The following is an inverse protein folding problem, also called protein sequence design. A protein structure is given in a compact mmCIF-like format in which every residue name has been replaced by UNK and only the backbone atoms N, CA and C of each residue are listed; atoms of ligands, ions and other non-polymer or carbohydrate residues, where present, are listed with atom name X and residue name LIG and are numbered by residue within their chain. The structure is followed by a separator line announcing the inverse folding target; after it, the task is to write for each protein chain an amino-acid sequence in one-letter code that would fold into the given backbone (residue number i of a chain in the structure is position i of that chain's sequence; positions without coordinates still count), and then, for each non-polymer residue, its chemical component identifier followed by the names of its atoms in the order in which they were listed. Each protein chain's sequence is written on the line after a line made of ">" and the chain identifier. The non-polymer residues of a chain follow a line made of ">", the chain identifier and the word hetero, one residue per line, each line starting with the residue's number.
data_IF_370668119213
#
_entry.id   IF_370668119213
#
_cell.length_a   1.000
_cell.length_b   1.000
_cell.length_c   1.000
_cell.angle_alpha   90.00
_cell.angle_beta   90.00
_cell.angle_gamma   90.00
#
_symmetry.space_group_name_H-M   'P 1'
#
loop_
_entity.id
_entity.type
_entity.pdbx_description
1 polymer ?
#
# COMPACT_ATOMS: atom_id res chain seq x y z
N UNK A 1 -10.47 -10.96 12.33
CA UNK A 1 -10.91 -11.54 13.15
C UNK A 1 -11.67 -10.18 14.25
N UNK A 2 -13.13 -10.19 14.42
CA UNK A 2 -13.28 -8.99 15.60
C UNK A 2 -12.47 -9.25 17.10
N UNK A 3 -12.47 -8.33 17.62
CA UNK A 3 -11.70 -7.74 19.02
C UNK A 3 -12.63 -8.80 19.90
N UNK A 4 -14.33 -8.60 19.92
CA UNK A 4 -14.34 -9.24 20.69
C UNK A 4 -14.49 -11.09 20.39
N UNK A 5 -14.36 -11.38 19.27
CA UNK A 5 -14.24 -12.48 19.11
C UNK A 5 -12.64 -13.39 19.68
N UNK A 6 -11.92 -12.23 19.46
CA UNK A 6 -10.70 -12.49 20.19
C UNK A 6 -10.67 -12.41 21.42
N UNK A 7 -11.02 -11.96 22.45
CA UNK A 7 -11.11 -11.51 23.73
C UNK A 7 -12.17 -12.97 24.09
N UNK A 8 -12.97 -13.54 23.39
CA UNK A 8 -13.71 -14.96 23.92
C UNK A 8 -13.02 -16.27 23.69
N UNK A 9 -11.82 -16.04 22.71
CA UNK A 9 -10.83 -17.12 22.76
C UNK A 9 -10.06 -16.82 23.31
N UNK A 10 -9.50 -15.95 24.59
CA UNK A 10 -8.60 -15.78 25.11
C UNK A 10 -7.31 -15.61 24.33
N UNK A 11 -7.09 -15.03 23.01
CA UNK A 11 -6.45 -14.67 22.31
C UNK A 11 -5.94 -13.05 22.38
N UNK A 12 -4.46 -12.44 22.62
CA UNK A 12 -3.99 -11.34 21.99
C UNK A 12 -4.11 -10.88 21.13
N UNK A 13 -4.95 -9.84 20.44
CA UNK A 13 -4.45 -9.39 18.60
C UNK A 13 -2.91 -8.87 19.13
N UNK A 14 -2.15 -9.31 17.86
CA UNK A 14 -0.73 -8.32 17.41
C UNK A 14 -0.91 -7.42 16.67
N UNK A 15 -2.12 -7.06 15.96
CA UNK A 15 -2.33 -5.84 14.95
C UNK A 15 -4.19 -5.64 14.89
N UNK A 16 -3.62 -4.21 14.66
CA UNK A 16 -5.32 -4.21 14.33
C UNK A 16 -5.29 -3.19 12.65
N UNK A 17 -6.24 -3.81 12.26
CA UNK A 17 -6.64 -3.24 10.41
C UNK A 17 -6.98 -2.08 10.99
N UNK A 18 -6.36 -0.31 10.41
CA UNK A 18 -6.74 0.43 10.99
C UNK A 18 -7.69 1.10 9.67
N UNK A 19 -7.61 0.81 8.58
CA UNK A 19 -8.29 0.86 7.29
C UNK A 19 -7.59 0.21 5.98
N UNK A 20 -8.38 0.04 5.24
CA UNK A 20 -8.21 -0.28 3.75
C UNK A 20 -8.65 0.19 2.77
N UNK A 21 -7.81 -0.02 1.31
CA UNK A 21 -8.65 0.55 0.12
C UNK A 21 -8.49 0.22 -0.69
N UNK A 22 -9.65 0.43 -1.97
CA UNK A 22 -9.60 -0.11 -3.66
C UNK A 22 -9.35 0.74 -4.45
N UNK A 23 -8.70 0.65 -5.10
CA UNK A 23 -8.87 2.24 -6.35
C UNK A 23 -8.95 0.65 -7.54
N UNK A 24 -9.42 1.21 -8.94
CA UNK A 24 -9.67 1.16 -10.11
C UNK A 24 -8.84 1.91 -11.17
N UNK A 25 -7.79 1.18 -11.70
CA UNK A 25 -7.24 2.38 -12.94
C UNK A 25 -6.79 1.91 -13.99
N UNK A 26 -6.98 1.96 -15.10
CA UNK A 26 -7.01 1.90 -16.49
C UNK A 26 -5.70 0.73 -16.72
N UNK A 27 -6.53 -0.27 -17.16
CA UNK A 27 -4.99 -1.44 -17.73
C UNK A 27 -4.35 -1.17 -18.93
N UNK A 28 -4.79 -0.15 -19.47
CA UNK A 28 -3.70 -0.05 -20.83
C UNK A 28 -2.62 0.98 -20.94
N UNK A 29 -2.54 1.74 -19.49
CA UNK A 29 -1.29 2.26 -19.20
C UNK A 29 -0.49 2.02 -17.70
N UNK A 30 -1.33 1.98 -16.82
CA UNK A 30 -1.15 2.46 -15.73
C UNK A 30 -1.65 1.11 -14.66
N UNK A 31 -1.83 0.01 -15.40
CA UNK A 31 -2.34 -1.39 -14.81
C UNK A 31 -1.40 -1.80 -13.60
N UNK A 32 -0.24 -1.84 -13.27
CA UNK A 32 0.49 -1.92 -12.48
C UNK A 32 0.99 -0.47 -11.07
N UNK A 33 0.44 0.33 -11.26
CA UNK A 33 0.42 1.68 -10.11
C UNK A 33 -0.44 1.61 -9.05
N UNK A 34 -1.61 0.60 -9.29
CA UNK A 34 -2.38 0.38 -8.20
C UNK A 34 -1.87 1.50 -6.62
N UNK A 35 -0.53 0.97 -6.42
CA UNK A 35 -0.18 1.10 -5.24
C UNK A 35 -0.31 3.53 -4.69
N UNK A 36 -0.19 3.61 -5.98
CA UNK A 36 0.15 5.09 -6.34
C UNK A 36 -0.93 5.94 -5.84
N UNK A 37 -2.75 4.95 -6.31
CA UNK A 37 -3.76 5.46 -5.90
C UNK A 37 -4.28 4.97 -4.31
N UNK A 38 -4.31 3.67 -4.14
CA UNK A 38 -5.07 3.46 -3.13
C UNK A 38 -3.99 4.07 -1.78
N UNK A 39 -3.26 4.11 -1.95
CA UNK A 39 -2.01 4.49 -0.69
C UNK A 39 -2.64 6.01 0.39
N UNK A 40 -2.77 6.89 -0.45
CA UNK A 40 -3.22 8.15 -0.17
C UNK A 40 -4.74 7.89 0.39
N UNK A 41 -5.78 7.42 -0.15
CA UNK A 41 -7.03 7.04 0.17
C UNK A 41 -7.08 5.98 1.21
N UNK A 42 -6.20 4.73 1.84
CA UNK A 42 -6.14 4.38 3.00
C UNK A 42 -5.50 5.24 3.71
N UNK A 43 -4.44 5.93 3.75
CA UNK A 43 -3.97 6.79 4.78
C UNK A 43 -4.84 7.90 5.04
N UNK A 44 -5.29 8.36 4.42
CA UNK A 44 -6.38 9.66 4.21
C UNK A 44 -7.25 8.92 5.66
N UNK A 45 -8.03 7.42 5.00
CA UNK A 45 -9.17 6.96 6.02
C UNK A 45 -8.90 6.60 6.89
N UNK A 46 -7.67 6.14 7.69
CA UNK A 46 -6.63 5.97 9.00
C UNK A 46 -6.45 7.14 9.33
N UNK A 47 -6.33 8.61 8.93
CA UNK A 47 -6.44 9.85 9.71
C UNK A 47 -4.53 9.77 9.88
N UNK A 48 -4.08 9.28 8.61
CA UNK A 48 -2.84 9.16 9.24
C UNK A 48 -1.56 9.70 7.97
N UNK A 49 -0.29 10.07 7.87
CA UNK A 49 0.47 10.65 6.92
C UNK A 49 1.48 9.05 6.90
N UNK A 50 2.23 9.31 5.17
CA UNK A 50 3.27 8.93 5.37
C UNK A 50 4.58 8.27 6.25
N UNK A 51 4.39 10.11 6.67
CA UNK A 51 5.66 10.29 7.79
C UNK A 51 5.17 9.44 9.21
N UNK A 52 4.03 9.14 9.36
CA UNK A 52 3.64 8.41 10.71
C UNK A 52 4.07 6.59 10.51
N UNK A 53 3.83 6.25 9.40
CA UNK A 53 4.62 4.94 9.34
C UNK A 53 6.20 4.67 9.59
N UNK A 54 6.49 3.90 10.38
CA UNK A 54 7.13 3.56 10.87
C UNK A 54 7.86 1.98 9.74
N UNK A 55 7.12 1.56 8.65
CA UNK A 55 7.66 0.44 8.06
C UNK A 55 6.63 0.09 7.10
N UNK A 56 6.81 0.07 5.80
CA UNK A 56 6.31 0.11 4.41
C UNK A 56 6.34 -1.33 4.09
N UNK A 57 5.09 -1.75 3.53
CA UNK A 57 5.45 -3.12 2.61
C UNK A 57 4.79 -3.26 1.87
N UNK A 58 5.71 -3.08 0.70
CA UNK A 58 4.69 -3.53 -0.29
C UNK A 58 5.27 -4.19 -1.72
N UNK A 59 4.04 -5.05 -2.28
CA UNK A 59 4.17 -5.76 -3.34
C UNK A 59 5.61 -5.83 -4.11
N UNK A 60 6.21 -5.98 -4.58
CA UNK A 60 6.74 -5.68 -5.38
C UNK A 60 6.79 -6.67 -6.49
N UNK A 61 5.63 -6.46 -7.82
CA UNK A 61 6.09 -7.02 -9.04
C UNK A 61 7.05 -7.09 -9.90
N UNK A 62 7.84 -5.38 -10.40
CA UNK A 62 8.96 -5.69 -10.59
C UNK A 62 9.64 -4.55 -10.00
N UNK A 63 11.12 -4.67 -9.82
CA UNK A 63 11.47 -3.16 -9.81
C UNK A 63 11.48 -2.27 -10.18
N UNK A 64 11.16 -1.76 -11.62
CA UNK A 64 10.53 -0.77 -12.61
C UNK A 64 8.66 -0.22 -11.66
N UNK A 65 8.52 -1.13 -11.26
CA UNK A 65 6.58 -1.01 -11.02
C UNK A 65 6.66 -0.48 -9.27
N UNK A 66 7.88 -1.13 -8.50
CA UNK A 66 8.27 -0.62 -7.56
C UNK A 66 8.52 0.82 -7.61
N UNK A 67 9.55 1.31 -7.97
CA UNK A 67 10.35 2.45 -7.98
C UNK A 67 9.24 3.66 -9.14
N UNK A 68 8.37 3.23 -9.62
CA UNK A 68 7.36 4.14 -10.53
C UNK A 68 6.41 4.63 -9.00
N UNK A 69 5.82 3.77 -8.63
CA UNK A 69 5.20 3.71 -7.73
C UNK A 69 5.69 4.58 -6.07
N UNK A 70 7.26 3.97 -5.94
CA UNK A 70 7.26 5.10 -4.90
C UNK A 70 7.73 6.70 -5.33
N UNK A 71 7.94 6.79 -6.72
CA UNK A 71 8.43 8.41 -7.01
C UNK A 71 6.78 9.05 -7.12
N UNK A 72 5.57 8.12 -7.56
CA UNK A 72 4.60 8.96 -8.27
C UNK A 72 3.76 9.42 -6.50
N UNK A 73 4.17 8.63 -5.42
CA UNK A 73 4.02 8.44 -3.92
C UNK A 73 4.55 10.09 -3.41
N UNK A 74 5.41 10.12 -4.23
CA UNK A 74 6.27 11.92 -3.87
C UNK A 74 5.88 12.79 -4.30
N UNK A 75 5.34 12.53 -6.04
CA UNK A 75 5.47 13.84 -6.95
C UNK A 75 4.07 14.49 -6.92
N UNK A 76 4.33 15.89 -6.14
CA UNK A 76 3.22 17.19 -6.20
C UNK A 76 3.00 16.96 -7.78
N UNK A 77 3.74 16.96 -8.49
CA UNK A 77 2.54 17.00 -9.98
C UNK A 77 1.40 15.67 -10.22
N UNK A 78 1.66 15.10 -9.81
CA UNK A 78 0.82 13.21 -9.62
C UNK A 78 -0.35 13.60 -9.21
N UNK A 79 0.01 14.63 -7.70
CA UNK A 79 -0.88 14.78 -6.88
C UNK A 79 -2.11 15.60 -7.69
N UNK A 80 -1.68 16.82 -7.95
CA UNK A 80 -2.13 17.73 -8.18
C UNK A 80 -3.06 17.27 -9.52
N UNK A 81 -2.53 17.10 -10.79
CA UNK A 81 -2.94 16.41 -11.78
C UNK A 81 -3.94 15.73 -11.65
N UNK A 82 -3.65 14.38 -11.54
CA UNK A 82 -3.99 13.06 -11.57
C UNK A 82 -4.95 12.60 -9.71
N UNK A 83 -4.68 13.07 -8.84
CA UNK A 83 -5.44 12.60 -7.98
C UNK A 83 -6.38 13.68 -7.40
N UNK A 84 -6.43 14.77 -7.99
CA UNK A 84 -6.90 16.09 -7.46
C UNK A 84 -6.81 16.56 -6.06
N UNK A 85 -5.75 16.00 -5.41
CA UNK A 85 -4.84 16.24 -4.36
C UNK A 85 -4.21 17.48 -4.18
N UNK A 86 -4.16 18.64 -2.86
CA UNK A 86 -3.34 19.75 -2.95
C UNK A 86 -1.67 19.15 -3.24
N UNK A 87 -1.42 18.34 -2.02
CA UNK A 87 0.16 17.78 -1.76
C UNK A 87 0.58 16.37 -2.24
N UNK A 88 1.38 16.30 -2.66
CA UNK A 88 1.66 14.64 -2.72
C UNK A 88 1.62 13.95 -1.12
N UNK A 89 1.42 12.30 -1.73
CA UNK A 89 1.07 11.17 -0.63
C UNK A 89 2.02 11.63 0.23
N UNK A 90 3.61 11.40 0.02
CA UNK A 90 4.58 11.81 0.79
C UNK A 90 5.73 11.12 0.43
N UNK A 91 7.10 11.51 0.33
CA UNK A 91 8.00 10.41 0.37
C UNK A 91 8.32 9.53 1.15
N UNK A 92 8.55 8.37 0.35
CA UNK A 92 8.64 6.79 1.09
C UNK A 92 10.11 6.72 1.50
N UNK A 93 10.54 6.84 2.75
CA UNK A 93 12.15 6.43 3.78
C UNK A 93 12.44 4.91 3.22
N UNK A 94 13.49 4.80 2.69
CA UNK A 94 14.17 3.67 1.80
C UNK A 94 14.43 3.23 3.61
N UNK A 95 14.94 3.24 4.66
CA UNK A 95 15.22 2.93 5.69
C UNK A 95 14.05 2.35 6.64
N UNK A 96 12.79 2.37 5.37
CA UNK A 96 11.37 1.60 6.57
C UNK A 96 10.74 0.85 4.96
N UNK A 97 11.19 0.86 3.96
CA UNK A 97 10.84 -0.19 2.75
C UNK A 97 11.15 -1.62 2.52
N UNK A 98 10.58 -2.16 2.62
CA UNK A 98 10.87 -3.71 2.14
C UNK A 98 11.60 -4.08 3.02
N UNK A 99 12.12 -4.20 4.65
CA UNK A 99 13.93 -3.84 4.79
C UNK A 99 13.99 -5.26 5.43
N UNK A 100 12.95 -6.12 5.42
CA UNK A 100 13.16 -8.02 5.30
C UNK A 100 12.94 -8.65 4.00
N UNK A 101 13.32 -7.78 2.85
CA UNK A 101 13.24 -8.11 1.57
C UNK A 101 11.84 -8.23 1.15
N UNK A 102 11.35 -8.31 -0.32
CA UNK A 102 10.16 -8.03 -0.56
C UNK A 102 9.77 -8.91 -1.74
N UNK A 103 8.91 -9.20 -2.55
CA UNK A 103 8.62 -10.28 -3.75
C UNK A 103 9.35 -10.78 -4.87
N UNK A 104 10.04 -9.38 -4.93
CA UNK A 104 11.56 -10.14 -5.74
C UNK A 104 12.12 -10.93 -5.36
N UNK A 105 12.60 -10.84 -4.02
CA UNK A 105 13.59 -11.52 -3.55
C UNK A 105 13.14 -12.81 -3.10
N UNK A 106 12.09 -13.32 -2.29
CA UNK A 106 10.72 -14.29 -1.66
C UNK A 106 10.55 -14.60 -3.03
N UNK A 107 9.76 -14.40 -3.86
CA UNK A 107 8.60 -15.00 -5.44
C UNK A 107 7.47 -14.68 -4.52
N UNK A 108 6.32 -14.36 -6.32
CA UNK A 108 5.52 -13.85 -6.15
C UNK A 108 4.66 -15.63 -6.24
N UNK A 109 3.83 -16.09 -5.76
CA UNK A 109 3.14 -16.56 -5.46
C UNK A 109 1.99 -16.15 -5.94
N UNK A 110 1.33 -16.19 -7.38
CA UNK A 110 -0.29 -15.86 -7.49
C UNK A 110 -1.30 -16.69 -7.15
N UNK A 111 -2.41 -16.10 -6.63
CA UNK A 111 -3.51 -16.57 -6.01
C UNK A 111 -3.93 -17.56 -6.91
N UNK A 112 -4.31 -18.82 -6.90
CA UNK A 112 -5.46 -19.43 -7.18
C UNK A 112 -6.26 -19.08 -8.00
N UNK A 113 -6.73 -18.58 -9.10
CA UNK A 113 -8.16 -18.27 -9.25
C UNK A 113 -9.22 -19.22 -8.17
N UNK A 114 -9.97 -18.83 -7.00
CA UNK A 114 -11.29 -19.43 -6.33
C UNK A 114 -11.87 -20.64 -7.74
N UNK A 115 -11.72 -21.95 -6.95
CA UNK A 115 -12.89 -22.52 -7.52
C UNK A 115 -13.94 -22.01 -7.46
N UNK A 116 -14.86 -20.94 -7.84
CA UNK A 116 -16.42 -21.33 -8.03
C UNK A 116 -17.18 -22.10 -7.36
#
# INVERSE_FOLDING_TARGET
>A
MTESRAKELGLVPLGYLRSYAFTAIDVWQDMLLGPAWSTPLALERAGLTMSDLTLIDMHEAFAAQTLANIQLLGSERFAREVLGRAHATGEVDDSKFNVLGGSIAYGIPSRRPARG
#
